data_IF_428794703481
#
_entry.id   IF_428794703481
#
_cell.length_a   1.000
_cell.length_b   1.000
_cell.length_c   1.000
_cell.angle_alpha   90.00
_cell.angle_beta   90.00
_cell.angle_gamma   90.00
#
_symmetry.space_group_name_H-M   'P 1'
#
loop_
_entity.id
_entity.type
_entity.pdbx_description
1 polymer ?
#
# COMPACT_ATOMS: atom_id res chain seq x y z
N UNK A 1 -14.64 23.05 25.84
CA UNK A 1 -16.22 22.95 26.34
C UNK A 1 -16.85 22.97 24.79
N UNK A 2 -17.13 21.61 24.45
CA UNK A 2 -17.91 21.92 23.11
C UNK A 2 -19.55 22.11 23.94
N UNK A 3 -20.07 23.49 23.93
CA UNK A 3 -21.82 23.75 24.15
C UNK A 3 -22.55 22.66 23.08
N UNK A 4 -23.53 22.39 24.40
CA UNK A 4 -24.87 21.59 23.80
C UNK A 4 -25.70 22.28 22.87
N UNK A 5 -25.40 23.75 22.49
CA UNK A 5 -26.29 24.21 21.48
C UNK A 5 -25.72 24.14 19.51
N UNK A 6 -24.47 23.19 19.82
CA UNK A 6 -23.32 22.98 18.68
C UNK A 6 -24.05 21.29 17.86
N UNK A 7 -25.12 21.07 18.09
CA UNK A 7 -25.72 20.13 17.22
C UNK A 7 -25.80 21.09 15.85
N UNK A 8 -25.63 20.37 15.34
CA UNK A 8 -25.91 20.28 13.83
C UNK A 8 -27.37 19.98 13.11
N UNK A 9 -28.06 20.74 13.11
CA UNK A 9 -29.34 20.69 12.17
C UNK A 9 -29.20 19.99 10.43
N UNK A 10 -29.45 18.67 10.70
CA UNK A 10 -29.15 18.34 9.05
C UNK A 10 -30.00 18.32 8.61
N UNK A 11 -31.60 18.48 9.04
CA UNK A 11 -33.00 18.52 8.61
C UNK A 11 -32.82 19.30 6.70
N UNK A 12 -32.15 20.46 6.66
CA UNK A 12 -32.33 20.95 5.62
C UNK A 12 -31.30 20.49 4.76
N UNK A 13 -30.31 19.37 4.74
CA UNK A 13 -29.25 19.20 4.23
C UNK A 13 -29.80 18.10 2.96
N UNK A 14 -29.19 17.63 1.79
CA UNK A 14 -29.35 17.30 0.88
C UNK A 14 -30.13 15.63 1.63
N UNK A 15 -29.12 15.06 2.25
CA UNK A 15 -29.41 13.57 2.80
C UNK A 15 -30.04 13.45 4.28
N UNK A 16 -30.65 14.66 4.45
CA UNK A 16 -31.15 14.78 5.89
C UNK A 16 -30.91 14.08 7.19
N UNK A 17 -29.50 14.06 7.12
CA UNK A 17 -28.59 13.36 7.74
C UNK A 17 -27.09 13.37 7.75
N UNK A 18 -26.53 13.00 9.00
CA UNK A 18 -25.04 13.33 8.78
C UNK A 18 -24.43 12.34 7.83
N UNK A 19 -23.40 12.65 7.27
CA UNK A 19 -22.69 11.87 6.07
C UNK A 19 -21.61 12.33 6.01
N UNK A 20 -20.92 11.34 5.50
CA UNK A 20 -19.50 11.58 5.42
C UNK A 20 -18.86 11.05 3.81
N UNK A 21 -17.73 11.66 3.28
CA UNK A 21 -17.20 10.84 1.92
C UNK A 21 -16.34 9.89 2.84
N UNK A 22 -16.90 8.52 1.95
CA UNK A 22 -15.97 7.33 2.28
C UNK A 22 -14.45 7.45 1.98
N UNK A 23 -13.91 6.88 2.97
CA UNK A 23 -12.74 6.24 3.28
C UNK A 23 -11.98 5.04 2.88
N UNK A 24 -13.01 4.34 2.48
CA UNK A 24 -12.70 2.43 1.48
C UNK A 24 -14.29 2.07 1.15
N UNK A 25 -13.95 1.20 0.29
CA UNK A 25 -15.21 0.86 -0.38
C UNK A 25 -15.29 -0.96 0.16
N UNK A 26 -14.05 -1.08 1.10
CA UNK A 26 -13.93 -2.45 1.91
C UNK A 26 -14.97 -3.10 2.50
N UNK A 27 -15.94 -1.73 3.30
CA UNK A 27 -16.68 -2.91 4.14
C UNK A 27 -18.14 -3.09 3.20
N UNK A 28 -18.33 -2.39 1.97
CA UNK A 28 -19.22 -2.51 1.43
C UNK A 28 -19.11 -3.90 0.47
N UNK A 29 -17.55 -4.22 -0.13
CA UNK A 29 -17.19 -4.77 -0.76
C UNK A 29 -17.10 -6.63 -0.49
N UNK A 30 -16.94 -6.52 1.08
CA UNK A 30 -16.73 -7.30 1.70
C UNK A 30 -18.23 -8.16 1.81
N UNK A 31 -19.30 -7.46 1.99
CA UNK A 31 -20.55 -7.81 1.67
C UNK A 31 -21.10 -8.69 0.46
N UNK A 32 -20.44 -8.02 -0.37
CA UNK A 32 -20.60 -8.39 -1.95
C UNK A 32 -19.59 -9.81 -2.16
N UNK A 33 -18.09 -9.52 -1.86
CA UNK A 33 -17.10 -10.98 -1.63
C UNK A 33 -17.95 -12.17 -0.89
N UNK A 34 -18.92 -11.80 0.43
CA UNK A 34 -19.17 -13.12 0.20
C UNK A 34 -20.69 -14.31 -0.62
N UNK A 35 -21.05 -13.04 -0.97
CA UNK A 35 -21.96 -13.57 -2.50
C UNK A 35 -21.53 -13.74 -3.19
N UNK A 36 -20.62 -13.43 -4.05
CA UNK A 36 -20.10 -13.14 -5.31
C UNK A 36 -18.74 -14.35 -5.72
N UNK A 37 -17.86 -14.34 -4.44
CA UNK A 37 -16.60 -14.66 -3.95
C UNK A 37 -15.31 -14.23 -4.43
N UNK A 38 -15.46 -13.50 -5.43
CA UNK A 38 -14.45 -12.89 -5.59
C UNK A 38 -15.07 -11.00 -6.60
N UNK A 39 -15.07 -10.18 -5.53
CA UNK A 39 -15.46 -7.85 -6.27
C UNK A 39 -13.78 -8.14 -6.32
N UNK A 40 -13.70 -6.61 -6.51
CA UNK A 40 -13.31 -5.00 -5.97
C UNK A 40 -14.56 -4.00 -6.26
N UNK A 41 -13.97 -3.57 -5.50
CA UNK A 41 -13.78 -1.73 -5.57
C UNK A 41 -13.33 -1.37 -6.13
N UNK A 42 -13.44 0.15 -7.19
CA UNK A 42 -12.38 1.25 -7.60
C UNK A 42 -13.05 2.72 -7.65
N UNK A 43 -12.78 3.26 -6.84
CA UNK A 43 -12.95 4.89 -6.82
C UNK A 43 -12.21 5.78 -5.93
N UNK A 44 -12.87 6.86 -5.71
CA UNK A 44 -12.25 7.65 -5.04
C UNK A 44 -12.56 7.18 -3.41
N UNK A 45 -11.55 7.73 -2.60
CA UNK A 45 -11.57 7.86 -1.34
C UNK A 45 -11.09 9.08 -0.68
N UNK A 46 -11.37 9.25 0.90
CA UNK A 46 -10.81 10.46 1.56
C UNK A 46 -10.55 9.94 3.01
N UNK A 47 -9.68 10.52 3.10
CA UNK A 47 -9.06 10.58 4.82
C UNK A 47 -8.76 11.82 5.00
N UNK A 48 -9.05 12.09 5.99
CA UNK A 48 -8.44 13.54 7.02
C UNK A 48 -7.11 13.30 7.72
N UNK A 49 -5.89 12.80 6.94
CA UNK A 49 -4.78 12.64 7.14
C UNK A 49 -3.89 14.12 7.71
N UNK A 50 -3.08 13.79 8.92
CA UNK A 50 -2.67 15.14 9.68
C UNK A 50 -0.88 14.61 9.51
N UNK A 51 -0.68 14.34 7.91
CA UNK A 51 0.53 13.73 7.82
C UNK A 51 1.00 14.76 6.27
N UNK A 52 1.99 15.40 6.49
CA UNK A 52 2.67 16.04 5.37
C UNK A 52 3.98 15.41 4.72
N UNK A 53 3.39 13.91 3.98
CA UNK A 53 4.44 13.22 3.76
C UNK A 53 3.90 13.01 2.07
N UNK A 54 4.60 13.08 1.13
CA UNK A 54 4.62 12.77 -0.17
C UNK A 54 3.88 11.16 -0.41
N UNK A 55 3.64 10.31 0.20
CA UNK A 55 2.67 8.95 0.33
C UNK A 55 1.13 9.06 0.65
N UNK A 56 0.96 10.58 1.21
CA UNK A 56 -0.43 11.20 1.97
C UNK A 56 -1.10 11.93 1.35
N UNK A 57 -2.46 11.60 0.75
CA UNK A 57 -3.05 12.37 -0.14
C UNK A 57 -4.57 12.34 0.69
N UNK A 58 -5.71 13.25 0.77
CA UNK A 58 -6.51 13.88 1.50
C UNK A 58 -7.47 13.09 0.39
N UNK A 59 -7.44 13.16 -0.90
CA UNK A 59 -7.84 12.31 -1.70
C UNK A 59 -7.44 11.66 -2.85
N UNK A 60 -7.57 10.12 -2.91
CA UNK A 60 -7.24 9.44 -3.75
C UNK A 60 -7.98 8.02 -4.59
N UNK A 61 -7.62 8.05 -5.28
CA UNK A 61 -8.35 6.63 -5.92
C UNK A 61 -7.72 4.86 -5.48
N UNK A 62 -8.46 4.09 -4.86
CA UNK A 62 -7.84 2.30 -4.56
C UNK A 62 -8.98 1.77 -5.54
N UNK A 63 -7.80 0.90 -5.91
CA UNK A 63 -8.88 -0.79 -6.23
C UNK A 63 -8.36 -1.56 -5.32
N UNK A 64 -9.44 -2.04 -4.91
CA UNK A 64 -9.39 -2.69 -3.24
C UNK A 64 -10.14 -3.91 -3.81
N UNK A 65 -9.42 -5.38 -4.27
CA UNK A 65 -10.01 -6.37 -4.13
C UNK A 65 -10.37 -7.11 -2.78
N UNK A 66 -11.28 -7.80 -3.04
CA UNK A 66 -11.94 -8.67 -2.27
C UNK A 66 -12.22 -9.94 -2.43
N UNK A 67 -11.66 -10.58 -1.89
CA UNK A 67 -11.78 -12.20 -2.45
C UNK A 67 -12.09 -12.89 -0.90
N UNK A 68 -13.07 -13.73 -0.86
CA UNK A 68 -13.48 -14.32 0.20
C UNK A 68 -12.93 -16.36 0.21
N UNK A 69 -12.97 -16.69 0.89
CA UNK A 69 -11.98 -17.63 1.25
C UNK A 69 -10.49 -17.85 0.66
N UNK A 70 -9.86 -17.00 0.58
CA UNK A 70 -8.87 -16.99 0.32
C UNK A 70 -7.58 -16.50 1.96
N UNK A 71 -6.56 -17.65 1.94
CA UNK A 71 -5.67 -17.64 2.88
C UNK A 71 -4.50 -16.59 2.68
N UNK A 72 -3.83 -16.14 3.99
CA UNK A 72 -2.33 -15.59 3.01
C UNK A 72 -1.84 -15.96 2.34
N UNK A 73 -1.79 -16.96 2.45
CA UNK A 73 -0.56 -17.52 1.36
C UNK A 73 -1.60 -17.31 -0.44
N UNK A 74 -2.55 -17.56 -0.35
CA UNK A 74 -3.22 -17.41 -2.13
C UNK A 74 -3.22 -15.78 -2.12
N UNK A 75 -3.35 -15.04 -0.74
CA UNK A 75 -3.34 -13.39 -0.60
C UNK A 75 -1.97 -12.66 -0.88
N UNK A 76 -1.11 -13.38 -0.94
CA UNK A 76 0.18 -13.11 -1.29
C UNK A 76 0.85 -13.27 -2.60
N UNK A 77 0.09 -14.59 -3.42
CA UNK A 77 0.12 -14.82 -4.84
C UNK A 77 -0.68 -13.70 -5.31
N UNK A 78 -1.96 -13.60 -5.22
CA UNK A 78 -2.87 -12.59 -6.01
C UNK A 78 -2.07 -11.34 -6.08
N UNK A 79 -1.67 -10.78 -4.84
CA UNK A 79 -1.06 -9.01 -4.19
C UNK A 79 0.61 -9.70 -5.53
N UNK A 80 0.94 -10.66 -6.00
CA UNK A 80 2.03 -10.61 -6.68
C UNK A 80 1.83 -10.65 -8.36
N UNK A 81 0.36 -11.39 -8.42
CA UNK A 81 0.11 -11.33 -10.08
C UNK A 81 -0.49 -10.24 -10.22
N UNK A 82 -1.19 -9.48 -9.16
CA UNK A 82 -1.91 -8.19 -9.62
C UNK A 82 -0.53 -7.30 -10.03
N UNK A 83 0.46 -6.66 -9.36
CA UNK A 83 1.46 -5.90 -9.56
C UNK A 83 2.15 -6.24 -10.87
N UNK A 84 2.32 -7.12 -10.81
CA UNK A 84 3.02 -7.99 -12.24
C UNK A 84 2.49 -7.73 -13.42
N UNK A 85 0.58 -7.74 -12.99
CA UNK A 85 -0.12 -7.63 -14.26
C UNK A 85 -0.19 -6.17 -14.49
N UNK A 86 -0.22 -5.45 -13.76
CA UNK A 86 -0.19 -3.77 -14.07
C UNK A 86 1.14 -3.46 -14.54
N UNK A 87 2.53 -3.45 -14.29
CA UNK A 87 3.76 -3.58 -14.55
C UNK A 87 3.52 -3.65 -15.94
N UNK A 88 3.31 -5.13 -16.18
CA UNK A 88 3.34 -5.39 -17.62
C UNK A 88 2.03 -5.12 -18.56
N UNK A 89 0.84 -4.20 -18.09
CA UNK A 89 0.01 -3.65 -19.18
C UNK A 89 0.56 -1.83 -19.41
N UNK A 90 1.14 -2.01 -18.24
CA UNK A 90 1.68 -0.02 -18.53
C UNK A 90 3.14 -0.75 -19.92
N UNK A 91 3.77 -1.26 -19.40
CA UNK A 91 5.04 -1.49 -20.48
C UNK A 91 4.76 -1.94 -21.88
N UNK A 92 3.77 -2.33 -21.71
CA UNK A 92 3.11 -2.80 -22.98
C UNK A 92 2.05 -1.72 -23.94
N UNK A 93 1.33 -0.78 -23.17
CA UNK A 93 0.41 -0.20 -23.23
C UNK A 93 0.77 1.50 -23.31
N UNK A 94 1.67 2.13 -22.47
CA UNK A 94 1.65 3.54 -22.15
C UNK A 94 3.84 3.55 -22.13
N UNK A 95 4.13 2.94 -23.71
CA UNK A 95 5.08 2.83 -23.80
C UNK A 95 6.27 4.60 -23.89
N UNK A 96 5.08 5.20 -24.88
CA UNK A 96 5.74 6.62 -24.70
C UNK A 96 5.77 7.14 -23.21
N UNK A 97 4.66 7.43 -22.43
CA UNK A 97 4.67 7.86 -21.68
C UNK A 97 5.99 7.46 -20.43
N UNK A 98 6.10 6.14 -20.49
CA UNK A 98 7.04 5.56 -19.67
C UNK A 98 8.71 6.04 -20.28
N UNK A 99 8.66 6.13 -21.43
CA UNK A 99 9.66 7.07 -21.97
C UNK A 99 10.17 7.58 -21.50
N UNK A 100 9.43 8.81 -21.99
CA UNK A 100 9.23 10.39 -21.24
C UNK A 100 9.92 10.54 -19.92
N UNK A 101 9.04 9.45 -18.70
CA UNK A 101 9.42 9.89 -17.44
C UNK A 101 10.50 8.86 -16.97
N UNK A 102 10.98 7.98 -17.69
CA UNK A 102 12.16 7.36 -17.99
C UNK A 102 13.29 8.35 -18.04
N UNK A 103 13.19 8.90 -19.30
CA UNK A 103 14.03 10.21 -19.40
C UNK A 103 14.76 11.46 -18.86
N UNK A 104 12.79 12.09 -18.31
CA UNK A 104 13.01 13.10 -17.62
C UNK A 104 12.88 13.00 -16.37
N UNK A 105 12.62 12.12 -16.06
CA UNK A 105 12.26 12.13 -14.06
C UNK A 105 12.94 10.80 -13.37
N UNK A 106 12.82 9.80 -13.76
CA UNK A 106 13.97 8.82 -13.24
C UNK A 106 14.16 7.96 -13.94
N UNK A 107 15.09 7.82 -14.69
CA UNK A 107 16.60 7.22 -15.66
C UNK A 107 16.15 5.85 -15.58
N UNK A 108 15.97 5.14 -14.27
CA UNK A 108 15.55 3.60 -13.78
C UNK A 108 14.73 3.20 -13.91
N UNK A 109 13.48 4.02 -14.12
CA UNK A 109 12.19 3.31 -13.89
C UNK A 109 12.16 1.73 -14.72
N UNK A 110 11.86 2.10 -16.34
CA UNK A 110 11.77 0.93 -16.99
C UNK A 110 12.51 -0.33 -16.59
N UNK A 111 14.27 0.16 -16.15
CA UNK A 111 14.95 -1.12 -15.70
C UNK A 111 14.13 -1.72 -14.05
N UNK A 112 13.75 -1.01 -13.33
CA UNK A 112 13.07 -1.30 -11.81
C UNK A 112 11.72 -2.08 -12.39
N UNK A 113 10.80 -1.06 -13.20
CA UNK A 113 9.52 -2.01 -13.51
C UNK A 113 10.01 -3.48 -13.95
N UNK A 114 11.02 -3.82 -15.11
CA UNK A 114 11.21 -4.86 -15.57
C UNK A 114 11.72 -5.75 -14.82
N UNK A 115 12.86 -5.56 -13.87
CA UNK A 115 13.45 -5.88 -12.36
C UNK A 115 12.17 -7.04 -11.44
N UNK A 116 10.88 -6.25 -11.11
CA UNK A 116 10.15 -6.18 -10.25
C UNK A 116 9.37 -7.25 -11.41
N UNK A 117 8.93 -7.53 -12.73
CA UNK A 117 8.68 -8.17 -13.59
C UNK A 117 8.84 -9.90 -13.41
N UNK A 118 10.05 -9.74 -13.55
CA UNK A 118 10.80 -11.09 -13.53
C UNK A 118 11.68 -11.46 -12.43
N UNK A 119 11.35 -10.79 -11.48
CA UNK A 119 11.78 -11.07 -9.92
C UNK A 119 10.57 -12.28 -9.64
N UNK A 120 10.64 -13.34 -8.21
CA UNK A 120 10.22 -13.89 -7.28
C UNK A 120 10.09 -13.18 -6.14
N UNK A 121 8.60 -12.58 -5.87
CA UNK A 121 8.69 -11.53 -4.16
C UNK A 121 9.25 -12.66 -3.49
N UNK A 122 9.91 -11.79 -2.47
CA UNK A 122 10.45 -12.53 -1.36
C UNK A 122 8.90 -12.43 -0.19
N UNK A 123 8.79 -13.44 0.34
CA UNK A 123 7.66 -13.07 1.16
C UNK A 123 8.58 -13.53 3.13
N UNK A 124 8.21 -12.53 3.55
CA UNK A 124 9.40 -11.86 4.97
C UNK A 124 8.49 -12.06 5.60
N UNK A 125 8.75 -12.66 7.04
CA UNK A 125 8.09 -12.96 8.79
C UNK A 125 8.62 -11.50 9.12
N UNK A 126 7.90 -10.64 9.59
CA UNK A 126 8.43 -9.12 10.57
C UNK A 126 9.45 -9.61 11.46
N UNK A 127 9.65 -10.68 12.29
CA UNK A 127 10.88 -10.61 13.08
C UNK A 127 11.65 -10.72 12.34
N UNK A 128 11.90 -11.79 11.27
CA UNK A 128 12.69 -12.03 10.33
C UNK A 128 13.78 -10.36 9.96
N UNK A 129 12.83 -9.91 9.20
CA UNK A 129 13.11 -8.64 8.55
C UNK A 129 14.00 -7.48 9.67
N UNK A 130 13.15 -7.89 10.94
CA UNK A 130 14.12 -6.78 12.16
C UNK A 130 15.42 -7.21 12.69
N UNK A 131 15.35 -8.77 12.60
CA UNK A 131 17.04 -9.22 12.36
C UNK A 131 17.59 -8.90 11.62
N UNK A 132 17.33 -8.81 10.09
CA UNK A 132 17.63 -8.24 9.25
C UNK A 132 18.66 -7.09 9.47
N UNK A 133 18.07 -5.92 9.80
CA UNK A 133 17.91 -4.51 10.28
C UNK A 133 18.91 -4.24 11.61
N UNK A 134 18.35 -4.99 12.59
CA UNK A 134 19.43 -4.73 13.50
C UNK A 134 21.52 -5.47 13.28
N UNK A 135 21.26 -6.66 12.25
CA UNK A 135 22.19 -7.13 11.86
C UNK A 135 23.33 -5.90 11.18
N UNK A 136 22.39 -5.38 10.20
CA UNK A 136 22.89 -4.35 9.05
C UNK A 136 23.31 -3.18 10.13
N UNK A 137 22.87 -2.52 11.38
CA UNK A 137 23.26 -2.03 12.18
C UNK A 137 24.41 -2.34 13.27
N UNK A 138 24.79 -3.19 13.45
CA UNK A 138 25.38 -3.78 13.88
C UNK A 138 26.89 -4.02 13.55
N UNK A 139 26.85 -4.08 11.81
CA UNK A 139 27.61 -3.64 10.47
C UNK A 139 28.11 -2.22 10.68
N UNK A 140 27.68 -1.55 11.40
CA UNK A 140 28.04 -0.21 11.02
C UNK A 140 26.70 0.38 10.17
N UNK A 141 25.80 0.20 9.42
CA UNK A 141 24.57 0.59 8.86
C UNK A 141 23.50 1.57 10.04
N UNK A 142 23.76 3.31 9.23
CA UNK A 142 23.26 3.90 10.41
C UNK A 142 21.55 4.35 9.61
N UNK A 143 20.80 4.21 10.70
CA UNK A 143 19.35 4.84 10.09
C UNK A 143 18.61 6.12 10.91
N UNK A 144 17.59 6.35 10.83
CA UNK A 144 17.35 7.85 11.08
C UNK A 144 16.43 7.31 12.60
N UNK A 145 15.64 6.25 11.52
CA UNK A 145 14.47 5.64 12.92
C UNK A 145 14.87 4.77 13.73
N UNK A 146 14.31 4.43 14.83
CA UNK A 146 14.87 3.26 15.55
C UNK A 146 14.29 1.92 14.94
N UNK A 147 14.91 1.25 15.07
CA UNK A 147 14.43 -0.19 14.64
C UNK A 147 14.58 -1.60 15.41
N UNK A 148 13.64 -1.44 16.66
CA UNK A 148 13.06 -2.12 17.61
C UNK A 148 11.90 -3.47 17.57
N UNK A 149 11.85 -4.95 17.75
CA UNK A 149 11.32 -5.97 17.42
C UNK A 149 9.99 -4.96 18.45
N UNK A 150 8.99 -4.46 17.37
CA UNK A 150 7.57 -4.09 18.24
C UNK A 150 7.55 -2.56 17.53
N UNK A 151 8.46 -2.39 16.97
CA UNK A 151 8.30 -1.13 16.28
C UNK A 151 7.98 -1.40 14.86
N UNK A 152 6.64 -0.11 14.02
CA UNK A 152 6.84 0.23 12.97
C UNK A 152 7.70 0.70 12.33
N UNK A 153 7.80 0.19 11.21
CA UNK A 153 8.96 0.24 9.95
C UNK A 153 8.69 1.41 9.17
N UNK A 154 9.81 2.20 9.39
CA UNK A 154 10.24 3.07 8.60
C UNK A 154 10.67 3.27 7.22
N UNK A 155 10.19 4.17 6.14
CA UNK A 155 10.18 4.38 4.91
C UNK A 155 12.09 3.84 4.44
N UNK A 156 12.55 4.40 5.39
CA UNK A 156 14.00 3.42 5.03
C UNK A 156 14.41 2.22 5.01
N UNK A 157 14.10 1.80 6.18
CA UNK A 157 14.04 0.27 7.03
C UNK A 157 13.76 -0.69 5.75
N UNK A 158 12.14 0.03 4.76
CA UNK A 158 11.56 -0.71 3.43
C UNK A 158 12.45 -0.55 2.70
N UNK A 159 12.94 0.30 2.67
CA UNK A 159 14.01 0.53 0.96
C UNK A 159 15.02 -0.52 1.71
N UNK A 160 15.89 -0.09 2.54
CA UNK A 160 16.98 -1.00 2.63
C UNK A 160 16.71 -2.36 2.54
N UNK A 161 15.63 -3.05 2.83
CA UNK A 161 15.12 -4.21 2.64
C UNK A 161 15.19 -4.94 1.49
N UNK A 162 14.49 -3.96 0.61
CA UNK A 162 13.98 -4.17 -0.97
C UNK A 162 15.22 -3.83 -1.94
N UNK A 163 16.21 -2.43 -1.48
CA UNK A 163 16.91 -2.26 -2.56
C UNK A 163 18.06 -2.96 -2.48
N UNK A 164 18.81 -2.56 -0.86
CA UNK A 164 20.04 -3.26 -0.69
C UNK A 164 20.41 -4.52 -0.36
N UNK A 165 19.15 -5.22 0.48
CA UNK A 165 19.56 -6.36 1.23
C UNK A 165 18.96 -7.24 -0.02
N UNK A 166 17.57 -7.20 -0.58
CA UNK A 166 16.92 -8.72 -1.02
C UNK A 166 17.26 -8.66 -2.45
N UNK A 167 17.29 -6.81 -3.17
CA UNK A 167 17.05 -6.16 -4.25
C UNK A 167 16.14 -6.98 -5.34
N UNK A 168 14.56 -6.95 -4.62
CA UNK A 168 14.13 -7.92 -5.01
C UNK A 168 13.00 -7.32 -4.43
N UNK A 169 11.59 -7.26 -4.68
CA UNK A 169 10.05 -6.94 -4.20
C UNK A 169 9.90 -7.94 -3.12
N UNK A 170 9.46 -7.32 -1.62
CA UNK A 170 9.31 -8.04 -0.45
C UNK A 170 7.95 -7.96 0.00
N UNK A 171 7.32 -9.01 0.39
CA UNK A 171 5.93 -8.61 1.20
C UNK A 171 5.79 -9.26 2.56
N UNK A 172 5.75 -7.97 3.56
CA UNK A 172 5.98 -8.44 4.58
C UNK A 172 5.14 -8.77 5.35
N UNK A 173 5.24 -10.08 6.33
CA UNK A 173 3.69 -10.86 6.77
C UNK A 173 4.10 -10.77 8.53
N UNK A 174 3.10 -11.24 9.21
CA UNK A 174 3.45 -11.16 11.02
C UNK A 174 3.63 -10.52 11.61
N UNK A 175 3.26 -9.32 11.36
CA UNK A 175 3.31 -7.58 12.53
C UNK A 175 2.84 -8.25 13.77
N UNK A 176 3.45 -7.35 14.35
CA UNK A 176 3.49 -7.85 16.06
C UNK A 176 1.70 -6.75 16.06
N UNK A 177 0.95 -7.44 16.79
CA UNK A 177 -0.34 -6.42 17.27
C UNK A 177 0.18 -5.35 18.49
#
# INVERSE_FOLDING_TARGET
DVCSSDLIDYSDDFFGKQTSLTVSGQLEGELGATALGAIYTFGPTFRAENSNTPRHLAEFWMVEPEVAFLDMAGLMELEEDFIKYCIRWALDNCKDDLAFLNKMIDKGLIARLESVLNSEFVHLPYTEGIRILQEAIANGKKFEFPCEWGDDLASEHERFLVEEHFKKPVIMTNYPK
#
